data_IF_121040460954
#
_entry.id   IF_121040460954
#
_cell.length_a   1.000
_cell.length_b   1.000
_cell.length_c   1.000
_cell.angle_alpha   90.00
_cell.angle_beta   90.00
_cell.angle_gamma   90.00
#
_symmetry.space_group_name_H-M   'P 1'
#
loop_
_entity.id
_entity.type
_entity.pdbx_description
1 polymer ?
#
# COMPACT_ATOMS: atom_id res chain seq x y z
N UNK A 1 35.29 63.29 10.11
CA UNK A 1 36.44 63.53 8.84
C UNK A 1 35.12 62.72 8.04
N UNK A 2 34.95 63.63 6.62
CA UNK A 2 33.89 63.01 5.47
C UNK A 2 34.64 62.60 4.71
N UNK A 3 33.93 61.51 4.11
CA UNK A 3 33.55 61.75 2.27
C UNK A 3 33.19 59.91 2.39
N UNK A 4 31.84 59.97 1.53
CA UNK A 4 31.22 60.03 0.60
C UNK A 4 31.92 59.41 -1.00
N UNK A 5 31.04 58.73 -1.12
CA UNK A 5 30.76 58.82 -3.16
C UNK A 5 30.22 56.53 -3.27
N UNK A 6 29.31 57.51 -4.13
CA UNK A 6 27.90 56.47 -4.66
C UNK A 6 28.24 55.73 -5.86
N UNK A 7 28.07 55.20 -6.77
CA UNK A 7 26.93 54.12 -6.68
C UNK A 7 27.43 53.48 -8.37
N UNK A 8 26.72 52.01 -8.08
CA UNK A 8 26.75 51.48 -9.79
C UNK A 8 25.40 50.28 -10.13
N UNK A 9 24.35 49.96 -10.71
CA UNK A 9 23.46 49.37 -10.92
C UNK A 9 24.13 48.75 -12.52
N UNK A 10 23.52 47.19 -12.17
CA UNK A 10 23.85 46.47 -13.10
C UNK A 10 22.63 45.75 -13.46
N UNK A 11 22.19 45.44 -14.51
CA UNK A 11 21.38 44.71 -15.40
C UNK A 11 21.64 43.86 -16.09
N UNK A 12 21.09 42.51 -16.10
CA UNK A 12 21.22 41.56 -17.15
C UNK A 12 20.78 40.21 -17.09
N UNK A 13 19.62 40.08 -17.37
CA UNK A 13 18.74 38.89 -18.31
C UNK A 13 18.61 37.36 -17.87
N UNK A 14 17.31 37.28 -17.69
CA UNK A 14 16.96 35.64 -17.42
C UNK A 14 16.82 34.95 -19.09
N UNK A 15 17.79 33.88 -19.01
CA UNK A 15 17.89 32.64 -19.83
C UNK A 15 16.54 31.80 -20.34
N UNK A 16 16.07 31.97 -21.36
CA UNK A 16 14.53 30.59 -21.69
C UNK A 16 15.34 29.30 -21.96
N UNK A 17 14.52 28.18 -22.07
CA UNK A 17 14.56 26.95 -22.53
C UNK A 17 14.43 27.13 -23.53
N UNK A 18 15.32 26.05 -24.23
CA UNK A 18 15.29 25.97 -26.02
C UNK A 18 15.67 24.14 -25.54
N UNK A 19 14.18 23.50 -26.37
CA UNK A 19 13.99 21.87 -26.44
C UNK A 19 14.46 21.77 -28.11
N UNK A 20 15.82 20.94 -28.35
CA UNK A 20 16.01 20.77 -29.59
C UNK A 20 15.93 19.20 -29.60
N UNK A 21 15.06 18.54 -31.13
CA UNK A 21 14.98 17.51 -31.65
C UNK A 21 14.93 17.71 -32.85
N UNK A 22 15.71 17.00 -33.74
CA UNK A 22 15.81 16.58 -35.30
C UNK A 22 17.66 16.11 -35.37
N UNK A 23 17.70 14.63 -35.77
CA UNK A 23 18.44 13.97 -36.80
C UNK A 23 17.66 13.00 -37.72
N UNK A 24 17.44 13.89 -39.10
CA UNK A 24 16.82 13.02 -39.78
C UNK A 24 18.24 12.38 -40.76
N UNK A 25 17.71 11.05 -40.88
CA UNK A 25 18.46 10.62 -42.56
C UNK A 25 17.61 10.03 -43.59
N UNK A 26 16.97 10.42 -44.62
CA UNK A 26 16.52 10.09 -45.86
C UNK A 26 17.21 8.84 -46.29
N UNK A 27 16.61 8.28 -47.11
CA UNK A 27 16.90 7.10 -48.43
C UNK A 27 15.51 7.17 -49.16
N UNK A 28 15.32 7.49 -49.74
CA UNK A 28 14.51 7.40 -51.56
C UNK A 28 13.27 6.73 -51.85
N UNK A 29 12.69 7.07 -52.54
CA UNK A 29 10.92 6.55 -53.24
C UNK A 29 11.40 5.89 -54.47
N UNK A 30 10.34 4.98 -54.70
CA UNK A 30 9.95 4.51 -56.08
C UNK A 30 8.70 4.77 -56.33
N UNK A 31 7.82 5.85 -57.11
CA UNK A 31 6.91 5.83 -57.85
C UNK A 31 6.99 4.90 -58.91
N UNK A 32 5.61 3.85 -58.81
CA UNK A 32 4.87 3.68 -60.87
C UNK A 32 3.05 3.73 -60.64
N UNK A 33 3.10 4.46 -61.63
CA UNK A 33 1.75 4.97 -61.65
C UNK A 33 1.10 3.92 -61.97
N UNK A 34 -0.03 4.45 -62.09
CA UNK A 34 -1.79 4.48 -62.65
C UNK A 34 -2.16 3.14 -63.65
N UNK A 35 -2.91 2.34 -63.54
CA UNK A 35 -4.29 2.25 -64.31
C UNK A 35 -5.44 2.09 -63.61
N UNK A 36 -6.73 2.57 -64.13
CA UNK A 36 -7.97 2.63 -63.60
C UNK A 36 -8.85 1.88 -63.98
N UNK A 37 -9.94 1.33 -63.36
CA UNK A 37 -11.62 1.31 -64.10
C UNK A 37 -12.03 0.67 -63.01
N UNK A 38 -13.52 1.37 -63.02
CA UNK A 38 -14.94 1.10 -62.57
C UNK A 38 -15.20 -0.49 -61.56
N UNK A 39 -15.95 0.12 -60.31
CA UNK A 39 -17.55 0.12 -60.21
C UNK A 39 -17.69 -0.04 -58.72
N UNK A 40 -19.11 1.44 -58.71
CA UNK A 40 -19.91 1.24 -57.96
C UNK A 40 -20.06 0.92 -56.71
N UNK A 41 -20.22 2.25 -55.54
CA UNK A 41 -20.78 2.58 -54.46
C UNK A 41 -21.91 0.94 -54.06
N UNK A 42 -21.79 0.55 -52.81
CA UNK A 42 -22.82 -0.11 -51.97
C UNK A 42 -22.81 0.00 -50.58
N UNK A 43 -23.60 0.49 -49.94
CA UNK A 43 -23.36 0.38 -48.59
C UNK A 43 -22.68 -0.59 -47.74
N UNK A 44 -22.16 -0.30 -46.48
CA UNK A 44 -21.70 -1.40 -45.30
C UNK A 44 -22.97 -0.58 -44.23
N UNK A 45 -23.86 -1.82 -43.98
CA UNK A 45 -24.65 -2.24 -42.73
C UNK A 45 -24.21 -3.14 -42.54
N UNK A 46 -24.23 -2.68 -40.99
CA UNK A 46 -23.72 -3.66 -39.82
C UNK A 46 -24.50 -5.03 -39.90
N UNK A 47 -24.15 -6.30 -39.65
CA UNK A 47 -24.56 -7.44 -39.87
C UNK A 47 -24.59 -8.15 -38.00
N UNK A 48 -25.95 -8.00 -37.17
CA UNK A 48 -25.63 -8.75 -35.99
C UNK A 48 -26.45 -10.07 -36.50
N UNK A 49 -25.55 -11.31 -35.75
CA UNK A 49 -26.42 -12.41 -36.52
C UNK A 49 -26.60 -13.15 -35.03
N UNK A 50 -28.33 -13.21 -34.89
CA UNK A 50 -28.68 -13.55 -33.82
C UNK A 50 -29.13 -15.22 -34.59
N UNK A 51 -29.69 -16.10 -33.46
CA UNK A 51 -29.86 -17.87 -33.11
C UNK A 51 -29.06 -18.86 -33.89
N UNK A 52 -29.10 -19.63 -33.37
CA UNK A 52 -29.68 -20.90 -33.08
C UNK A 52 -30.04 -22.03 -31.72
N UNK A 53 -31.50 -21.71 -31.20
CA UNK A 53 -31.54 -22.89 -30.05
C UNK A 53 -31.74 -24.69 -30.09
N UNK A 54 -30.99 -24.84 -29.27
CA UNK A 54 -31.71 -26.19 -29.03
C UNK A 54 -32.06 -26.69 -28.03
N UNK A 55 -33.31 -27.25 -27.86
CA UNK A 55 -33.95 -27.09 -26.78
C UNK A 55 -34.01 -28.57 -26.58
N UNK A 56 -33.12 -28.92 -25.68
CA UNK A 56 -33.15 -30.27 -24.58
C UNK A 56 -33.85 -30.30 -23.16
N UNK A 57 -35.23 -31.06 -23.25
CA UNK A 57 -35.99 -31.14 -22.59
C UNK A 57 -35.58 -32.39 -21.73
N UNK A 58 -34.82 -32.05 -20.09
CA UNK A 58 -34.98 -32.90 -18.58
C UNK A 58 -36.16 -32.80 -18.00
N UNK A 59 -37.22 -33.37 -17.54
CA UNK A 59 -37.69 -33.43 -16.44
C UNK A 59 -36.95 -33.43 -15.38
N UNK A 60 -38.00 -32.55 -13.89
CA UNK A 60 -37.34 -32.73 -13.08
C UNK A 60 -38.28 -33.00 -12.28
N UNK A 61 -37.94 -34.40 -11.84
CA UNK A 61 -38.17 -35.33 -10.52
C UNK A 61 -38.51 -34.35 -9.51
N UNK A 62 -39.21 -33.90 -8.67
CA UNK A 62 -39.63 -33.12 -7.69
C UNK A 62 -40.16 -34.56 -6.27
N UNK A 63 -38.84 -34.04 -5.44
CA UNK A 63 -38.68 -35.03 -3.84
C UNK A 63 -38.89 -33.75 -3.14
N UNK A 64 -39.98 -33.93 -2.48
CA UNK A 64 -40.83 -32.67 -1.49
C UNK A 64 -40.08 -33.32 -0.03
N UNK A 65 -38.96 -32.80 0.57
CA UNK A 65 -38.23 -32.53 1.99
C UNK A 65 -38.84 -31.65 2.65
N UNK A 66 -39.63 -32.07 3.57
CA UNK A 66 -40.09 -30.94 4.34
C UNK A 66 -38.68 -30.68 5.82
N UNK A 67 -38.20 -29.48 6.12
CA UNK A 67 -37.40 -29.25 6.90
C UNK A 67 -37.38 -27.68 7.56
N UNK A 68 -38.14 -27.18 8.49
CA UNK A 68 -37.68 -27.00 9.20
C UNK A 68 -37.62 -25.54 9.60
N UNK A 69 -38.65 -24.59 10.60
CA UNK A 69 -38.45 -23.15 10.80
C UNK A 69 -37.09 -22.67 10.65
N UNK A 70 -37.01 -21.54 10.32
CA UNK A 70 -35.87 -20.87 10.52
C UNK A 70 -36.28 -19.70 11.73
N UNK A 71 -35.77 -20.23 12.88
CA UNK A 71 -35.43 -19.14 14.44
C UNK A 71 -34.24 -18.11 13.38
N UNK A 72 -35.09 -16.93 13.33
CA UNK A 72 -34.29 -15.65 13.52
C UNK A 72 -33.37 -15.32 14.72
N UNK A 73 -31.78 -15.86 15.14
CA UNK A 73 -31.25 -15.58 16.45
C UNK A 73 -30.95 -14.02 15.81
N UNK A 74 -31.46 -12.68 16.43
CA UNK A 74 -31.18 -11.61 16.23
C UNK A 74 -29.71 -11.07 17.22
N UNK A 75 -28.67 -11.08 16.96
CA UNK A 75 -27.89 -11.24 17.23
C UNK A 75 -27.24 -9.86 18.40
N UNK A 76 -27.48 -10.44 19.44
CA UNK A 76 -27.62 -9.10 20.45
C UNK A 76 -26.15 -8.57 20.71
N UNK A 77 -25.39 -7.46 20.95
CA UNK A 77 -24.33 -7.24 21.22
C UNK A 77 -24.17 -7.32 22.71
N UNK A 78 -23.66 -8.20 23.61
CA UNK A 78 -23.25 -7.87 24.96
C UNK A 78 -21.86 -7.70 25.17
N UNK A 79 -21.84 -6.50 25.37
CA UNK A 79 -20.11 -6.04 26.29
C UNK A 79 -19.63 -6.98 26.97
N UNK A 80 -18.66 -6.89 27.05
CA UNK A 80 -18.14 -7.63 28.38
C UNK A 80 -17.83 -9.32 27.70
N UNK A 81 -16.86 -9.38 26.98
CA UNK A 81 -16.25 -11.04 26.98
C UNK A 81 -14.90 -10.32 26.95
N UNK A 82 -13.96 -10.40 28.86
CA UNK A 82 -12.78 -10.42 28.90
C UNK A 82 -12.24 -11.71 29.47
N UNK A 83 -12.49 -12.73 28.64
CA UNK A 83 -11.73 -14.12 28.65
C UNK A 83 -11.30 -14.64 27.57
N UNK A 84 -10.52 -14.72 27.27
CA UNK A 84 -9.68 -15.38 26.21
C UNK A 84 -10.58 -16.96 25.87
N UNK A 85 -10.71 -17.00 24.50
CA UNK A 85 -11.79 -18.11 24.31
C UNK A 85 -10.98 -19.94 24.60
N UNK A 86 -11.34 -20.70 24.79
CA UNK A 86 -10.61 -21.73 24.75
C UNK A 86 -10.41 -22.44 23.25
N UNK A 87 -9.23 -21.74 22.77
CA UNK A 87 -8.57 -22.41 21.53
C UNK A 87 -6.78 -22.83 22.04
N UNK A 88 -6.59 -23.75 20.66
CA UNK A 88 -5.13 -23.79 20.68
C UNK A 88 -4.39 -22.41 20.74
N UNK A 89 -3.52 -21.99 22.22
CA UNK A 89 -2.86 -20.63 21.60
C UNK A 89 -2.01 -20.25 20.37
N UNK A 90 -2.05 -19.22 20.24
CA UNK A 90 -1.45 -18.77 19.02
C UNK A 90 0.23 -18.50 19.48
N UNK A 91 1.18 -18.86 19.04
CA UNK A 91 2.62 -18.64 19.57
C UNK A 91 3.37 -18.39 18.97
N UNK A 92 4.06 -17.12 18.78
CA UNK A 92 4.68 -16.63 18.21
C UNK A 92 6.48 -16.07 18.65
N UNK A 93 6.65 -16.58 20.37
CA UNK A 93 7.79 -16.74 21.09
C UNK A 93 9.07 -16.60 20.22
N UNK A 94 9.88 -16.03 20.26
CA UNK A 94 11.27 -16.14 19.12
C UNK A 94 10.84 -15.44 17.75
N UNK A 95 9.84 -15.44 17.67
CA UNK A 95 9.69 -14.90 16.32
C UNK A 95 9.67 -12.87 16.35
N UNK A 96 10.45 -12.26 15.14
CA UNK A 96 10.22 -10.69 15.17
C UNK A 96 9.47 -10.15 14.25
N UNK A 97 8.66 -9.81 14.19
CA UNK A 97 7.79 -8.89 13.37
C UNK A 97 8.19 -7.05 13.23
N UNK A 98 8.25 -6.74 11.99
CA UNK A 98 8.48 -5.07 11.92
C UNK A 98 6.96 -4.92 11.27
N UNK A 99 6.53 -4.03 12.02
CA UNK A 99 5.24 -3.12 11.38
C UNK A 99 5.52 -1.85 10.68
N UNK A 100 5.28 -1.47 9.44
CA UNK A 100 5.47 -0.69 8.97
C UNK A 100 3.89 0.30 8.94
N UNK A 101 4.31 1.42 9.66
CA UNK A 101 2.65 2.78 9.36
C UNK A 101 2.06 2.93 10.91
N UNK A 102 2.88 2.74 11.57
CA UNK A 102 2.51 3.09 13.59
C UNK A 102 2.97 4.44 13.16
N UNK A 103 1.75 5.47 13.61
CA UNK A 103 2.56 6.76 14.22
C UNK A 103 1.44 6.88 15.44
N UNK A 104 0.95 6.48 15.66
CA UNK A 104 -0.08 6.59 17.32
C UNK A 104 -0.58 5.16 17.57
N UNK A 105 -1.76 5.33 18.77
CA UNK A 105 -2.00 3.69 19.54
C UNK A 105 -3.59 3.74 18.87
N UNK A 106 -4.09 4.33 17.73
CA UNK A 106 -5.62 4.55 17.44
C UNK A 106 -5.50 3.61 16.20
N UNK A 107 -4.34 3.40 15.40
CA UNK A 107 -4.37 2.57 13.85
C UNK A 107 -4.33 1.46 14.12
N UNK A 108 -4.85 0.22 13.23
CA UNK A 108 -4.69 -1.34 12.74
C UNK A 108 -3.10 -1.34 13.42
N UNK A 109 -2.33 -0.75 12.82
CA UNK A 109 -1.06 -1.01 13.12
C UNK A 109 -0.72 -1.11 14.42
N UNK A 110 -1.33 -0.32 15.10
CA UNK A 110 -1.09 -0.48 16.99
C UNK A 110 -1.46 -2.19 17.48
N UNK A 111 -3.37 -1.55 16.94
CA UNK A 111 -4.00 -3.11 17.56
C UNK A 111 -3.31 -4.57 16.99
N UNK A 112 -2.80 -4.54 16.00
CA UNK A 112 -1.63 -5.44 15.46
C UNK A 112 -0.72 -6.08 16.00
N UNK A 113 0.02 -5.06 16.22
CA UNK A 113 1.57 -4.86 17.14
C UNK A 113 1.14 -5.55 18.85
N UNK A 114 0.21 -5.38 19.31
CA UNK A 114 -0.15 -5.43 20.58
C UNK A 114 -0.75 -6.87 20.28
N UNK A 115 -1.45 -7.00 19.59
CA UNK A 115 -1.87 -8.86 19.49
C UNK A 115 -0.58 -9.68 19.18
N UNK A 116 0.36 -9.33 18.23
CA UNK A 116 1.63 -10.17 18.05
C UNK A 116 2.40 -10.35 19.40
N UNK A 117 2.63 -9.05 20.12
CA UNK A 117 3.12 -8.82 21.58
C UNK A 117 2.69 -10.25 22.91
N UNK A 118 1.33 -9.72 22.47
CA UNK A 118 0.39 -10.78 23.46
C UNK A 118 1.07 -11.93 23.00
N UNK A 119 1.27 -12.18 21.92
CA UNK A 119 1.53 -13.75 21.46
C UNK A 119 2.87 -14.07 21.40
N UNK A 120 3.67 -12.79 22.02
CA UNK A 120 5.15 -13.35 22.24
C UNK A 120 6.01 -12.75 21.21
N UNK A 121 5.75 -11.93 20.61
CA UNK A 121 6.73 -11.76 19.23
C UNK A 121 7.47 -10.07 19.84
N UNK A 122 8.61 -10.34 19.25
CA UNK A 122 9.25 -9.21 19.05
C UNK A 122 8.70 -7.92 18.22
N UNK A 123 8.81 -6.67 19.03
CA UNK A 123 7.65 -5.97 17.98
C UNK A 123 9.27 -4.80 17.80
N UNK A 124 9.30 -4.86 16.15
CA UNK A 124 10.08 -3.61 15.56
C UNK A 124 8.72 -2.99 14.51
N UNK A 125 9.00 -1.20 14.68
CA UNK A 125 8.02 -0.44 14.55
C UNK A 125 8.70 0.39 12.98
N UNK A 126 8.27 0.47 12.38
CA UNK A 126 8.44 1.63 10.90
C UNK A 126 7.94 2.99 10.96
N UNK A 127 7.91 3.66 11.42
CA UNK A 127 7.15 5.20 11.96
C UNK A 127 7.56 6.38 10.50
N UNK A 128 6.14 6.89 10.23
CA UNK A 128 6.35 7.91 8.94
C UNK A 128 7.52 9.05 9.34
N UNK A 129 8.37 9.17 8.72
CA UNK A 129 9.85 10.63 9.29
C UNK A 129 8.59 11.82 9.68
N UNK A 130 7.85 12.14 9.04
CA UNK A 130 6.78 13.41 9.92
C UNK A 130 6.75 13.45 10.97
N UNK A 131 6.03 11.67 11.67
CA UNK A 131 4.70 11.45 12.50
C UNK A 131 6.16 11.16 13.80
N UNK A 132 7.48 10.74 13.28
CA UNK A 132 8.18 10.18 14.69
C UNK A 132 8.70 10.85 15.56
N UNK A 133 9.00 11.68 15.78
CA UNK A 133 9.28 12.79 16.65
C UNK A 133 7.49 13.16 17.61
N UNK A 134 6.98 13.15 17.34
CA UNK A 134 5.60 13.07 18.19
C UNK A 134 5.38 11.79 18.29
N UNK A 135 5.41 10.46 18.03
CA UNK A 135 4.96 9.22 18.64
C UNK A 135 6.23 9.14 19.41
N UNK A 136 7.60 9.01 19.19
CA UNK A 136 8.64 8.39 20.38
C UNK A 136 8.20 10.03 21.46
N UNK A 137 8.30 11.03 21.38
CA UNK A 137 7.83 11.71 22.51
C UNK A 137 7.05 11.46 23.52
N UNK A 138 5.78 10.81 22.39
CA UNK A 138 4.24 10.35 23.10
C UNK A 138 4.77 8.98 24.24
N UNK A 139 5.31 8.13 23.00
CA UNK A 139 5.94 7.08 23.94
C UNK A 139 6.40 7.10 25.17
N UNK A 140 8.03 7.74 24.86
CA UNK A 140 8.47 7.81 26.31
C UNK A 140 8.05 8.78 27.49
N UNK A 141 6.73 9.60 27.26
CA UNK A 141 6.18 10.05 28.14
C UNK A 141 4.75 9.35 28.96
N UNK A 142 5.18 8.11 28.37
CA UNK A 142 3.77 7.02 28.80
C UNK A 142 2.20 7.17 28.35
N UNK A 143 2.22 8.25 27.33
CA UNK A 143 0.55 8.69 26.69
C UNK A 143 0.02 7.02 26.21
N UNK A 144 0.79 6.23 26.03
CA UNK A 144 0.49 5.26 25.45
C UNK A 144 0.13 4.27 26.46
N UNK A 145 0.52 4.82 27.71
CA UNK A 145 1.02 3.04 28.43
C UNK A 145 -0.59 2.38 28.72
N UNK A 146 -1.69 2.85 28.77
CA UNK A 146 -3.08 2.46 29.14
C UNK A 146 -3.37 1.40 27.95
N UNK A 147 -3.30 2.05 26.42
CA UNK A 147 -3.10 1.15 25.21
C UNK A 147 -2.06 -0.04 25.09
N UNK A 148 -1.27 0.46 25.92
CA UNK A 148 0.11 -0.81 25.70
C UNK A 148 -0.26 -1.95 26.60
N UNK A 149 -1.41 -2.14 27.66
CA UNK A 149 -1.76 -2.83 28.23
C UNK A 149 -2.13 -4.20 27.89
N UNK A 150 -1.39 -5.32 27.81
CA UNK A 150 -1.65 -6.47 26.98
C UNK A 150 -2.75 -7.48 27.79
N UNK A 151 -3.44 -8.65 27.51
CA UNK A 151 -4.07 -9.32 28.32
C UNK A 151 -3.98 -10.10 29.51
N UNK A 152 -2.40 -10.26 29.65
CA UNK A 152 -1.96 -10.79 31.25
C UNK A 152 -1.27 -9.70 31.87
N UNK A 153 -1.87 -8.35 31.49
CA UNK A 153 -1.59 -7.20 32.41
C UNK A 153 -0.11 -6.46 32.02
N UNK A 154 0.79 -7.11 31.78
CA UNK A 154 2.13 -6.23 31.11
C UNK A 154 1.70 -5.59 30.19
N UNK A 155 2.89 -4.60 30.15
CA UNK A 155 2.97 -3.20 29.03
C UNK A 155 3.70 -3.82 27.34
N UNK A 156 2.82 -3.77 26.18
CA UNK A 156 3.50 -4.38 24.86
C UNK A 156 4.99 -3.21 25.21
N UNK A 157 5.67 -4.36 24.46
CA UNK A 157 7.17 -3.73 24.59
C UNK A 157 7.67 -2.85 22.97
N UNK A 158 7.79 -1.68 22.75
CA UNK A 158 8.67 -1.57 21.07
C UNK A 158 10.10 -1.58 21.28
N UNK A 159 10.64 -2.74 20.76
CA UNK A 159 12.01 -3.26 21.05
C UNK A 159 12.86 -1.99 20.00
N UNK A 160 12.68 -1.43 19.21
CA UNK A 160 13.09 -0.50 18.40
C UNK A 160 11.83 0.37 17.44
N UNK A 161 12.04 1.71 17.26
CA UNK A 161 10.81 2.81 15.76
C UNK A 161 12.52 2.91 15.33
N UNK A 162 11.88 2.55 13.84
CA UNK A 162 12.72 3.36 12.44
C UNK A 162 12.06 4.03 12.28
N UNK A 163 12.74 5.17 11.58
CA UNK A 163 11.94 6.55 10.77
C UNK A 163 12.12 5.75 9.37
N UNK A 164 10.70 5.94 8.75
CA UNK A 164 10.26 5.50 7.39
C UNK A 164 9.80 6.49 6.54
N UNK A 165 9.89 6.73 5.16
CA UNK A 165 9.03 6.81 4.16
C UNK A 165 8.69 6.29 3.08
N UNK A 166 8.00 4.94 2.81
CA UNK A 166 7.79 3.86 2.16
C UNK A 166 7.22 4.35 0.50
N UNK A 167 7.33 5.23 0.00
CA UNK A 167 7.51 5.83 -1.26
C UNK A 167 8.65 6.14 -1.77
N UNK A 168 9.81 6.50 -1.18
CA UNK A 168 11.00 5.68 -1.65
C UNK A 168 11.85 5.16 -1.68
N UNK A 169 12.42 4.25 -2.46
CA UNK A 169 13.17 2.84 -2.57
C UNK A 169 14.67 3.20 -2.08
N UNK A 170 14.90 4.04 -2.36
CA UNK A 170 16.28 4.13 -2.02
C UNK A 170 16.86 5.94 -2.34
N UNK A 171 18.40 5.87 -1.35
CA UNK A 171 18.38 7.36 -1.48
C UNK A 171 18.39 8.64 -2.68
N UNK A 172 18.15 7.77 -3.67
CA UNK A 172 18.38 8.33 -5.06
C UNK A 172 17.04 8.85 -5.41
N UNK A 173 16.22 7.77 -4.94
CA UNK A 173 14.73 8.67 -5.50
C UNK A 173 13.92 9.57 -4.56
N UNK A 174 14.90 10.32 -3.91
CA UNK A 174 14.76 11.58 -2.70
C UNK A 174 14.71 12.43 -3.51
N UNK A 175 13.55 13.50 -3.95
CA UNK A 175 13.86 14.50 -4.50
C UNK A 175 14.35 15.33 -3.27
N UNK A 176 15.17 16.34 -3.94
CA UNK A 176 15.87 17.61 -3.11
C UNK A 176 14.92 19.05 -1.94
N UNK A 177 13.90 18.68 -2.13
CA UNK A 177 12.52 19.47 -1.55
C UNK A 177 12.15 18.85 -0.43
N UNK A 178 12.21 17.22 -0.16
CA UNK A 178 12.18 16.61 0.79
C UNK A 178 13.54 16.17 1.48
N UNK A 179 14.60 16.31 0.64
CA UNK A 179 16.06 16.08 1.82
C UNK A 179 16.54 17.65 2.70
N UNK A 180 15.95 18.40 1.83
CA UNK A 180 16.09 20.03 2.46
C UNK A 180 14.89 20.40 3.61
N UNK A 181 14.07 19.56 3.44
CA UNK A 181 12.57 19.23 4.79
C UNK A 181 13.03 19.25 6.14
N UNK A 182 12.90 20.04 6.73
CA UNK A 182 13.07 20.03 8.26
C UNK A 182 12.88 18.74 8.98
N UNK A 183 11.44 18.14 8.38
CA UNK A 183 11.10 16.69 9.25
C UNK A 183 11.91 15.62 8.98
N UNK A 184 12.82 15.63 7.90
CA UNK A 184 13.56 14.32 7.64
C UNK A 184 14.50 15.11 7.47
N UNK A 185 15.44 16.12 7.49
CA UNK A 185 16.52 16.21 8.15
C UNK A 185 16.92 16.03 9.25
N UNK A 186 16.51 15.76 9.93
CA UNK A 186 16.79 14.92 11.53
C UNK A 186 16.82 13.83 11.95
N UNK A 187 16.69 12.72 10.73
CA UNK A 187 16.30 11.80 11.00
C UNK A 187 17.49 11.57 9.45
N UNK A 188 17.96 10.35 9.61
CA UNK A 188 18.59 8.89 8.19
C UNK A 188 17.91 7.77 8.17
N UNK A 189 18.61 7.16 7.35
CA UNK A 189 18.38 5.73 7.11
C UNK A 189 16.73 5.43 6.86
N UNK A 190 15.66 5.82 6.37
CA UNK A 190 14.61 6.17 6.39
C UNK A 190 14.02 5.66 4.53
N UNK A 191 14.60 5.63 3.74
CA UNK A 191 14.24 4.92 2.62
C UNK A 191 14.43 3.34 2.88
N UNK A 192 13.29 2.60 2.06
CA UNK A 192 13.33 1.36 2.12
C UNK A 192 14.24 0.28 2.50
N UNK A 193 15.23 0.96 1.32
CA UNK A 193 16.77 0.18 1.29
C UNK A 193 17.46 0.12 2.95
N UNK A 194 17.76 1.47 3.10
CA UNK A 194 18.21 2.16 4.60
C UNK A 194 17.95 0.94 5.28
N UNK A 195 16.43 1.37 5.78
CA UNK A 195 15.81 0.91 6.75
C UNK A 195 15.86 -0.71 6.89
N UNK A 196 15.66 -1.58 5.93
CA UNK A 196 16.06 -3.09 5.58
C UNK A 196 17.46 -2.91 5.78
N UNK A 197 18.43 -2.31 5.66
CA UNK A 197 19.40 -2.49 6.09
C UNK A 197 20.13 -2.50 7.94
N UNK A 198 19.39 -1.01 7.71
CA UNK A 198 19.47 -1.13 9.53
C UNK A 198 19.02 -2.19 10.45
N UNK A 199 17.82 -2.63 10.05
CA UNK A 199 16.71 -4.05 10.27
C UNK A 199 18.20 -5.05 10.54
N UNK A 200 18.46 -5.22 9.40
CA UNK A 200 19.73 -6.32 9.39
C UNK A 200 20.65 -6.08 10.40
N UNK A 201 20.98 -5.18 10.09
CA UNK A 201 22.57 -5.05 11.10
C UNK A 201 22.39 -5.00 12.54
N UNK A 202 20.84 -4.30 12.78
CA UNK A 202 20.36 -4.74 14.43
C UNK A 202 20.39 -6.20 15.18
N UNK A 203 19.38 -6.52 14.23
CA UNK A 203 18.54 -7.98 14.22
C UNK A 203 18.67 -9.39 13.30
N UNK A 204 19.28 -8.72 12.35
CA UNK A 204 19.69 -9.51 11.62
C UNK A 204 18.93 -10.07 10.54
N UNK A 205 17.29 -10.90 10.82
CA UNK A 205 16.89 -11.41 10.49
C UNK A 205 15.06 -11.32 10.93
N UNK A 206 13.80 -11.20 10.43
CA UNK A 206 12.18 -10.76 11.02
C UNK A 206 11.78 -12.13 10.42
N UNK A 207 10.50 -12.64 11.04
CA UNK A 207 9.39 -13.69 10.97
C UNK A 207 8.17 -12.82 9.59
N UNK A 208 7.91 -11.86 10.71
CA UNK A 208 6.45 -11.59 9.99
C UNK A 208 7.04 -9.67 9.72
N UNK A 209 5.94 -9.33 8.82
CA UNK A 209 6.44 -8.35 8.10
C UNK A 209 4.78 -7.89 7.68
N UNK A 210 4.49 -6.65 8.36
CA UNK A 210 2.99 -6.08 8.78
C UNK A 210 2.86 -4.98 8.18
N UNK A 211 2.18 -4.71 6.58
CA UNK A 211 2.03 -3.34 5.96
C UNK A 211 0.59 -2.98 6.43
N UNK A 212 0.77 -1.70 6.90
CA UNK A 212 -0.51 -0.80 7.91
C UNK A 212 -0.37 0.54 7.64
N UNK A 213 0.23 1.00 5.82
CA UNK A 213 0.27 1.89 5.42
C UNK A 213 -0.50 2.63 4.42
N UNK A 214 -1.18 3.57 4.18
CA UNK A 214 -1.54 4.06 3.22
C UNK A 214 -2.38 5.49 3.26
N UNK A 215 -1.81 6.07 2.18
CA UNK A 215 -1.91 7.74 1.93
C UNK A 215 -2.93 8.29 0.19
N UNK A 216 -3.12 8.94 0.28
CA UNK A 216 -3.84 9.23 -0.64
C UNK A 216 -4.32 11.11 -0.87
N UNK A 217 -3.44 11.78 -1.52
CA UNK A 217 -3.55 13.62 -1.38
C UNK A 217 -4.71 13.84 -1.63
N UNK A 218 -5.26 12.98 -2.58
CA UNK A 218 -6.77 13.21 -3.08
C UNK A 218 -8.19 12.58 -3.13
N UNK A 219 -7.98 11.60 -1.70
CA UNK A 219 -8.63 10.44 -1.24
C UNK A 219 -10.15 11.65 -1.19
N UNK A 220 -10.56 12.99 -0.61
CA UNK A 220 -11.87 13.20 -0.77
C UNK A 220 -12.29 13.63 -2.19
N UNK A 221 -11.67 13.45 -3.42
CA UNK A 221 -12.13 13.65 -4.51
C UNK A 221 -13.12 12.71 -5.19
N UNK A 222 -13.89 12.66 -5.56
CA UNK A 222 -14.19 11.81 -6.57
C UNK A 222 -13.38 10.83 -7.50
N UNK A 223 -13.54 9.81 -8.41
CA UNK A 223 -12.56 9.37 -9.33
C UNK A 223 -12.04 10.25 -10.75
N UNK A 224 -13.73 10.72 -11.11
CA UNK A 224 -13.85 11.31 -12.23
C UNK A 224 -13.20 12.86 -12.16
N UNK A 225 -12.39 13.46 -11.13
CA UNK A 225 -12.16 14.50 -10.61
C UNK A 225 -10.50 14.51 -10.16
N UNK A 226 -10.40 13.34 -9.69
CA UNK A 226 -8.81 12.95 -9.26
C UNK A 226 -7.69 13.00 -10.36
N UNK A 227 -6.94 13.88 -10.01
CA UNK A 227 -5.67 13.92 -11.15
C UNK A 227 -4.82 12.60 -11.28
N UNK A 228 -4.29 12.89 -12.29
CA UNK A 228 -3.41 11.76 -12.56
C UNK A 228 -2.30 11.27 -11.59
N UNK A 229 -1.75 12.70 -10.98
CA UNK A 229 -1.14 12.40 -9.95
C UNK A 229 -1.25 12.38 -8.71
N UNK A 230 -2.77 12.70 -8.00
CA UNK A 230 -3.39 12.33 -6.97
C UNK A 230 -3.71 10.73 -6.83
N UNK A 231 -3.97 10.11 -7.95
CA UNK A 231 -3.60 9.44 -8.08
C UNK A 231 -2.80 8.15 -8.64
N UNK A 232 -2.04 8.06 -9.12
CA UNK A 232 -0.65 7.81 -8.63
C UNK A 232 0.20 7.87 -7.80
N UNK A 233 0.39 8.86 -6.83
CA UNK A 233 0.57 8.99 -5.60
C UNK A 233 -0.16 7.82 -4.52
N UNK A 234 -1.62 7.68 -4.49
CA UNK A 234 -2.15 7.12 -3.87
C UNK A 234 -2.07 5.59 -3.95
N UNK A 235 -2.00 5.07 -5.10
CA UNK A 235 -1.26 3.96 -5.64
C UNK A 235 0.33 3.89 -5.39
N UNK A 236 1.21 4.82 -5.14
CA UNK A 236 2.47 4.42 -5.03
C UNK A 236 2.52 4.32 -3.29
N UNK A 237 1.98 4.65 -2.59
CA UNK A 237 2.06 4.51 -1.64
C UNK A 237 1.50 3.89 -0.44
N UNK A 238 0.10 3.24 -1.24
CA UNK A 238 -0.80 2.32 -0.85
C UNK A 238 -0.83 0.86 -1.37
N UNK A 239 -0.18 1.01 -2.58
CA UNK A 239 0.03 -0.47 -3.40
C UNK A 239 1.44 -0.85 -3.61
N UNK A 240 2.18 -0.18 -3.93
CA UNK A 240 3.72 -0.40 -4.20
C UNK A 240 4.80 -0.05 -3.43
N UNK A 241 4.40 0.39 -2.06
CA UNK A 241 4.95 0.39 -1.33
C UNK A 241 4.98 -0.81 -0.45
N UNK A 242 3.86 -1.69 -0.07
CA UNK A 242 4.49 -3.14 0.56
C UNK A 242 4.74 -4.39 -0.79
N UNK A 243 5.29 -3.79 -2.10
CA UNK A 243 5.88 -4.59 -3.12
C UNK A 243 7.24 -4.38 -2.77
N UNK A 244 7.30 -2.80 -2.57
CA UNK A 244 9.01 -2.79 -2.06
C UNK A 244 9.74 -3.13 -1.14
N UNK A 245 8.72 -2.89 0.13
CA UNK A 245 8.48 -3.58 2.02
C UNK A 245 9.24 -5.00 1.38
N UNK A 246 8.26 -6.43 1.01
CA UNK A 246 8.34 -7.51 0.67
C UNK A 246 9.21 -7.74 -0.10
N UNK A 247 10.00 -7.04 -0.85
CA UNK A 247 11.20 -7.65 -2.04
C UNK A 247 12.43 -6.55 -1.39
N UNK A 248 12.83 -6.20 -0.43
CA UNK A 248 13.97 -5.89 0.37
C UNK A 248 13.97 -6.61 1.55
N UNK A 249 12.83 -6.66 1.99
CA UNK A 249 12.72 -7.68 3.17
C UNK A 249 12.84 -8.78 2.94
N UNK A 250 12.69 -10.25 2.01
CA UNK A 250 12.75 -10.95 1.30
C UNK A 250 14.12 -11.43 1.96
N UNK A 251 15.26 -11.36 1.30
CA UNK A 251 16.69 -11.86 1.46
C UNK A 251 16.89 -11.67 3.39
N UNK A 252 16.26 -11.10 4.55
CA UNK A 252 16.40 -11.38 6.03
C UNK A 252 14.95 -11.77 6.36
N UNK A 253 13.84 -12.30 5.34
CA UNK A 253 12.96 -12.97 6.07
C UNK A 253 13.26 -14.60 6.29
N UNK A 254 12.97 -14.74 7.59
CA UNK A 254 12.95 -16.53 7.95
C UNK A 254 12.26 -17.35 6.96
N UNK A 255 12.24 -18.40 6.41
CA UNK A 255 11.48 -19.45 5.58
C UNK A 255 10.06 -19.79 6.88
N UNK A 256 9.24 -19.93 6.38
CA UNK A 256 8.11 -20.14 7.08
C UNK A 256 7.12 -18.77 7.46
N UNK A 257 8.31 -17.71 7.22
CA UNK A 257 7.35 -16.35 7.71
C UNK A 257 6.56 -16.46 7.21
N UNK A 258 5.91 -14.79 7.34
CA UNK A 258 4.74 -14.69 6.93
C UNK A 258 4.94 -12.78 6.80
N UNK A 259 3.43 -12.38 5.94
CA UNK A 259 3.06 -11.11 5.46
C UNK A 259 2.11 -11.10 5.59
N UNK A 260 0.87 -9.89 6.50
CA UNK A 260 -0.37 -9.50 5.96
C UNK A 260 -0.33 -7.78 5.86
N UNK A 261 -1.19 -7.73 4.83
CA UNK A 261 -1.78 -6.01 4.65
C UNK A 261 -2.97 -5.86 4.85
N UNK A 262 -3.61 -4.65 5.15
CA UNK A 262 -4.61 -4.20 4.98
C UNK A 262 -5.19 -3.68 4.30
N UNK A 263 -6.46 -4.10 3.58
CA UNK A 263 -7.01 -3.62 2.50
C UNK A 263 -8.07 -2.98 3.22
N UNK A 264 -9.39 -3.15 1.81
CA UNK A 264 -11.12 -2.68 2.19
C UNK A 264 -11.64 -2.49 0.88
N UNK A 265 -12.80 -2.68 1.66
CA UNK A 265 -13.96 -3.39 0.31
C UNK A 265 -14.50 -2.76 -0.80
N UNK A 266 -13.78 -1.59 -0.84
CA UNK A 266 -13.96 -0.61 -1.79
C UNK A 266 -13.10 -0.82 -3.20
N UNK A 267 -12.00 -2.04 -2.91
CA UNK A 267 -11.42 -2.72 -3.88
C UNK A 267 -12.23 -3.41 -5.46
N UNK A 268 -13.46 -3.56 -4.00
CA UNK A 268 -14.24 -4.89 -4.95
C UNK A 268 -15.87 -4.26 -5.19
N UNK A 269 -15.81 -3.00 -4.61
CA UNK A 269 -17.38 -2.54 -4.38
C UNK A 269 -17.13 -1.17 -4.62
N UNK A 270 -18.68 -0.75 -5.01
CA UNK A 270 -18.22 0.98 -5.26
C UNK A 270 -18.49 1.53 -4.22
N UNK A 271 -17.90 2.45 -3.21
CA UNK A 271 -18.04 2.80 -1.69
C UNK A 271 -17.94 4.57 -2.68
N UNK A 272 -19.27 5.21 -2.80
CA UNK A 272 -18.79 6.73 -2.53
C UNK A 272 -18.01 7.39 -1.26
N UNK A 273 -17.38 8.48 -1.48
CA UNK A 273 -16.25 9.08 -0.31
C UNK A 273 -15.01 8.43 -0.66
N UNK A 274 -14.89 7.12 -1.03
CA UNK A 274 -13.70 6.55 -1.32
C UNK A 274 -12.97 7.08 -2.28
N UNK A 275 -12.33 7.94 -2.38
CA UNK A 275 -12.31 8.63 -4.01
C UNK A 275 -10.21 8.86 -4.17
N UNK A 276 -9.95 9.52 -4.59
CA UNK A 276 -8.48 10.00 -5.18
C UNK A 276 -7.34 8.88 -5.18
N UNK A 277 -8.05 7.80 -5.87
CA UNK A 277 -7.78 6.45 -6.39
C UNK A 277 -7.37 5.89 -5.12
N UNK A 278 -7.93 5.58 -4.34
CA UNK A 278 -7.43 4.85 -3.27
C UNK A 278 -8.70 3.18 -3.04
N UNK A 279 -9.50 3.32 -3.95
CA UNK A 279 -9.89 2.23 -4.05
C UNK A 279 -9.34 1.41 -5.37
N UNK A 280 -8.80 1.78 -6.35
CA UNK A 280 -7.84 1.84 -7.33
C UNK A 280 -6.81 1.38 -6.40
N UNK A 281 -6.42 1.67 -6.05
CA UNK A 281 -5.17 1.49 -4.38
C UNK A 281 -5.19 -0.08 -3.67
N UNK A 282 -6.68 -0.26 -3.23
CA UNK A 282 -6.86 -1.66 -2.32
C UNK A 282 -7.33 -2.38 -3.34
N UNK A 283 -7.51 -2.10 -5.01
CA UNK A 283 -7.68 -3.30 -5.87
C UNK A 283 -6.50 -3.84 -6.54
N UNK A 284 -5.53 -3.15 -6.26
CA UNK A 284 -3.95 -3.12 -6.73
C UNK A 284 -3.39 -4.03 -5.74
N UNK A 285 -3.27 -3.92 -4.35
CA UNK A 285 -2.93 -4.24 -3.39
C UNK A 285 -3.25 -5.52 -3.25
N UNK A 286 -4.48 -6.23 -3.19
CA UNK A 286 -5.40 -7.37 -3.36
C UNK A 286 -4.85 -8.12 -4.66
N UNK A 287 -4.71 -7.92 -5.81
CA UNK A 287 -4.30 -8.34 -7.03
C UNK A 287 -2.24 -8.66 -6.28
N UNK A 288 -2.12 -7.85 -6.20
CA UNK A 288 -0.67 -8.06 -5.62
C UNK A 288 -0.13 -9.20 -5.11
N UNK A 289 -1.36 -8.82 -3.70
CA UNK A 289 -0.88 -10.36 -2.35
C UNK A 289 -1.18 -11.56 -3.47
N UNK A 290 -1.57 -11.69 -4.27
CA UNK A 290 -1.70 -13.03 -4.99
C UNK A 290 -0.99 -13.64 -5.76
N UNK A 291 0.02 -12.70 -6.63
CA UNK A 291 1.02 -12.78 -7.32
C UNK A 291 2.09 -13.37 -6.38
N UNK A 292 2.65 -12.44 -4.99
CA UNK A 292 3.55 -11.95 -4.17
C UNK A 292 3.80 -13.55 -3.64
N UNK A 293 1.91 -14.24 -3.22
CA UNK A 293 1.78 -15.10 -2.59
C UNK A 293 2.34 -16.45 -3.39
N UNK A 294 2.11 -16.27 -4.53
CA UNK A 294 2.84 -17.40 -5.69
C UNK A 294 4.40 -17.21 -5.60
N UNK A 295 5.05 -16.18 -5.61
CA UNK A 295 6.46 -15.76 -5.94
C UNK A 295 7.36 -15.84 -4.93
N UNK A 296 6.72 -15.27 -3.68
CA UNK A 296 7.48 -15.32 -2.52
C UNK A 296 7.40 -16.72 -1.88
N UNK A 297 6.14 -17.15 -1.79
CA UNK A 297 5.88 -18.52 -1.70
C UNK A 297 6.64 -19.48 -1.93
N UNK A 298 6.94 -19.51 -3.83
CA UNK A 298 7.43 -20.37 -4.14
C UNK A 298 9.10 -20.36 -3.91
N UNK A 299 9.71 -19.03 -3.75
CA UNK A 299 11.16 -18.91 -3.94
C UNK A 299 11.73 -18.83 -2.49
N UNK A 300 10.56 -18.09 -1.15
CA UNK A 300 11.46 -17.98 0.12
C UNK A 300 10.49 -18.47 1.12
N UNK A 301 9.47 -19.42 0.89
CA UNK A 301 8.50 -20.24 1.58
C UNK A 301 8.03 -18.82 2.71
N UNK A 302 7.77 -18.01 1.94
CA UNK A 302 6.78 -16.91 2.51
C UNK A 302 5.54 -16.87 2.45
N UNK A 303 4.30 -16.84 3.69
CA UNK A 303 3.12 -16.63 2.86
C UNK A 303 3.02 -15.40 2.66
N UNK A 304 1.81 -14.73 1.97
CA UNK A 304 1.12 -13.11 1.85
C UNK A 304 -0.05 -13.12 1.66
N UNK A 305 -0.79 -12.02 2.46
CA UNK A 305 -2.26 -12.64 2.48
C UNK A 305 -2.53 -10.87 2.91
N UNK A 306 -3.78 -10.69 3.45
CA UNK A 306 -4.01 -9.47 3.37
C UNK A 306 -5.63 -9.65 4.24
N UNK A 307 -5.70 -8.55 4.57
CA UNK A 307 -6.73 -8.66 5.54
C UNK A 307 -7.63 -7.18 4.85
N UNK A 308 -9.52 -7.48 4.77
CA UNK A 308 -10.41 -6.51 4.43
C UNK A 308 -10.43 -5.98 5.50
N UNK A 309 -10.56 -5.18 6.33
CA UNK A 309 -10.79 -4.75 7.39
C UNK A 309 -12.42 -3.88 7.16
N UNK A 310 -13.33 -3.86 8.36
CA UNK A 310 -14.33 -3.35 8.17
C UNK A 310 -13.96 -1.18 8.68
N UNK A 311 -14.28 -0.49 9.29
CA UNK A 311 -14.31 0.39 9.36
C UNK A 311 -13.80 0.25 10.99
N UNK A 312 -12.91 1.42 11.39
CA UNK A 312 -12.99 1.41 13.29
C UNK A 312 -13.69 2.50 13.63
#
# INVERSE_FOLDING_TARGET
MAAAATPTVGLTTARTFISSLHKTLMSRAAILSTESKDASMTRLASSSHISLSHSFLQKPNSVILKSKRVVATKAVSSENETSALPGLPIDLRGKRAFIAGIADDNGYGWAIAKSLAAAGAEILVGTWVPALNIFESSLRRGKFDESRVLPDGSLMEITKVYPMDAVFDGPEDVPEDIKTNKRYAGSSNWTVKELVESVKQDFGSIDILVHSLANGPEVAKPLLETSRFGYLAAISASSYSFISLLQNFLPIMNPGGATISLTYIAAERTIPGYGGGMSSAKAALESDTRVLAFEAGRKHKIRVNTISAGTN
#
